data_IF_386643640207
#
_entry.id   IF_386643640207
#
_cell.length_a   1.000
_cell.length_b   1.000
_cell.length_c   1.000
_cell.angle_alpha   90.00
_cell.angle_beta   90.00
_cell.angle_gamma   90.00
#
_symmetry.space_group_name_H-M   'P 1'
#
loop_
_entity.id
_entity.type
_entity.pdbx_description
1 polymer ?
#
# COMPACT_ATOMS: atom_id res chain seq x y z
N UNK A 1 18.21 4.97 22.40
CA UNK A 1 18.18 5.61 21.23
C UNK A 1 18.35 5.04 20.04
N UNK A 2 19.22 4.07 19.67
CA UNK A 2 19.56 3.77 18.17
C UNK A 2 18.62 3.06 17.23
N UNK A 3 17.42 2.76 17.71
CA UNK A 3 16.34 2.05 17.17
C UNK A 3 15.79 2.78 16.24
N UNK A 4 15.57 4.08 16.87
CA UNK A 4 14.51 5.25 17.02
C UNK A 4 15.41 6.52 15.15
N UNK A 5 16.62 6.04 15.72
CA UNK A 5 17.27 6.60 14.77
C UNK A 5 17.43 6.11 13.41
N UNK A 6 17.58 4.32 13.70
CA UNK A 6 17.77 3.46 12.68
C UNK A 6 16.15 3.50 11.59
N UNK A 7 15.38 3.41 12.28
CA UNK A 7 13.64 3.72 11.94
C UNK A 7 13.56 5.13 10.90
N UNK A 8 14.35 6.43 11.36
CA UNK A 8 14.59 7.56 10.69
C UNK A 8 15.15 7.27 9.60
N UNK A 9 16.27 6.38 9.31
CA UNK A 9 16.57 6.11 8.16
C UNK A 9 16.55 5.29 7.44
N UNK A 10 15.78 4.25 8.40
CA UNK A 10 15.04 3.21 7.49
C UNK A 10 13.48 3.45 6.79
N UNK A 11 13.12 4.14 6.78
CA UNK A 11 11.77 5.18 6.18
C UNK A 11 11.32 4.28 5.42
N UNK A 12 10.37 4.14 5.37
CA UNK A 12 8.84 3.02 4.74
C UNK A 12 8.39 4.16 3.66
N UNK A 13 9.00 3.89 2.65
CA UNK A 13 8.09 4.85 1.17
C UNK A 13 7.13 3.83 0.46
N UNK A 14 5.75 4.16 0.52
CA UNK A 14 4.99 3.43 -0.47
C UNK A 14 4.40 4.39 -1.12
N UNK A 15 4.39 3.90 -2.74
CA UNK A 15 4.09 4.05 -4.36
C UNK A 15 2.93 3.26 -4.74
N UNK A 16 2.25 3.66 -5.21
CA UNK A 16 0.91 3.39 -6.14
C UNK A 16 0.75 3.40 -7.28
N UNK A 17 0.45 2.98 -8.16
CA UNK A 17 1.09 3.31 -9.65
C UNK A 17 0.17 2.50 -10.88
N UNK A 18 0.32 2.73 -12.22
CA UNK A 18 0.23 1.68 -12.85
C UNK A 18 1.44 0.99 -13.67
N UNK A 19 1.05 -0.43 -13.77
CA UNK A 19 2.01 -1.25 -14.00
C UNK A 19 2.37 -0.62 -15.49
N UNK A 20 3.66 -0.83 -15.54
CA UNK A 20 3.83 -0.62 -17.47
C UNK A 20 4.15 -2.24 -18.28
N UNK A 21 4.35 -2.85 -17.18
CA UNK A 21 4.35 -3.94 -18.05
C UNK A 21 3.09 -4.67 -18.40
N UNK A 22 1.84 -4.03 -18.25
CA UNK A 22 0.34 -4.36 -18.09
C UNK A 22 -0.51 -4.49 -19.84
N UNK A 23 -1.06 -5.81 -19.92
CA UNK A 23 -1.13 -6.10 -21.47
C UNK A 23 -2.46 -5.93 -21.53
N UNK A 24 -3.16 -5.27 -21.68
CA UNK A 24 -5.02 -5.40 -22.00
C UNK A 24 -4.92 -6.72 -22.46
N UNK A 25 -5.36 -7.86 -21.90
CA UNK A 25 -5.58 -9.45 -22.59
C UNK A 25 -4.50 -9.84 -22.50
N UNK A 26 -3.26 -9.98 -21.59
CA UNK A 26 -2.38 -10.87 -21.49
C UNK A 26 -2.58 -12.09 -21.73
N UNK A 27 -2.07 -12.77 -22.60
CA UNK A 27 -2.34 -14.14 -22.98
C UNK A 27 -1.11 -15.49 -21.66
N UNK A 28 -1.42 -16.23 -21.19
CA UNK A 28 -0.68 -17.24 -20.73
C UNK A 28 0.46 -17.24 -21.83
N UNK A 29 1.80 -17.46 -21.77
CA UNK A 29 2.78 -17.48 -22.40
C UNK A 29 4.07 -17.98 -21.34
N UNK A 30 4.39 -19.04 -21.16
CA UNK A 30 5.18 -19.68 -20.21
C UNK A 30 6.68 -19.31 -20.88
N UNK A 31 6.92 -18.86 -22.42
CA UNK A 31 8.44 -18.74 -22.72
C UNK A 31 8.37 -16.96 -22.37
N UNK A 32 7.84 -16.28 -22.19
CA UNK A 32 7.31 -14.63 -22.36
C UNK A 32 8.52 -14.91 -20.66
N UNK A 33 9.51 -13.36 -21.00
CA UNK A 33 10.25 -13.33 -19.80
C UNK A 33 9.49 -12.36 -18.46
N UNK A 34 8.64 -12.05 -19.13
CA UNK A 34 7.53 -11.39 -17.78
C UNK A 34 6.14 -12.49 -17.73
N UNK A 35 6.38 -12.80 -16.50
CA UNK A 35 4.89 -13.84 -15.99
C UNK A 35 3.45 -13.31 -15.86
N UNK A 36 2.64 -13.70 -16.87
CA UNK A 36 1.50 -13.61 -16.95
C UNK A 36 0.57 -12.82 -16.05
N UNK A 37 0.92 -13.29 -14.97
CA UNK A 37 0.20 -12.57 -13.28
C UNK A 37 0.90 -11.47 -12.87
N UNK A 38 2.10 -10.97 -13.40
CA UNK A 38 2.21 -9.49 -13.90
C UNK A 38 1.82 -8.65 -15.00
N UNK A 39 1.57 -9.28 -15.47
CA UNK A 39 1.49 -8.50 -17.41
C UNK A 39 -0.07 -8.22 -17.09
N UNK A 40 -0.75 -9.38 -16.38
CA UNK A 40 -2.13 -8.65 -16.42
C UNK A 40 -2.51 -7.87 -15.22
N UNK A 41 -1.59 -7.63 -14.20
CA UNK A 41 -1.95 -6.36 -13.47
C UNK A 41 -1.98 -5.22 -13.82
N UNK A 42 -3.06 -4.14 -13.90
CA UNK A 42 -2.70 -3.03 -14.02
C UNK A 42 -2.00 -1.81 -13.02
N UNK A 43 -2.17 -2.59 -11.67
CA UNK A 43 -1.31 -1.79 -10.48
C UNK A 43 -0.71 -2.59 -9.93
N UNK A 44 0.32 -1.54 -9.94
CA UNK A 44 1.86 -1.72 -9.07
C UNK A 44 1.83 -0.78 -7.89
N UNK A 45 1.87 -1.81 -6.80
CA UNK A 45 2.04 -0.78 -5.56
C UNK A 45 4.05 -1.73 -5.07
N UNK A 46 4.98 -0.41 -4.59
CA UNK A 46 5.65 -0.23 -4.44
C UNK A 46 6.00 0.16 -3.07
N UNK A 47 6.54 -0.83 -2.16
CA UNK A 47 7.31 -0.30 -0.90
C UNK A 47 8.68 -0.71 -0.72
N UNK A 48 8.88 0.40 -0.41
CA UNK A 48 11.05 0.99 -0.43
C UNK A 48 11.77 1.06 0.96
N UNK A 49 12.63 0.66 1.36
CA UNK A 49 13.32 1.13 2.18
C UNK A 49 14.11 1.93 1.38
N UNK A 50 15.06 3.07 2.61
CA UNK A 50 15.67 3.80 2.69
C UNK A 50 17.26 3.81 2.56
N UNK A 51 17.17 2.20 3.53
CA UNK A 51 18.40 1.64 3.56
C UNK A 51 18.46 0.50 2.62
N UNK A 52 19.68 1.03 2.33
CA UNK A 52 19.95 -0.14 0.95
C UNK A 52 20.62 -1.34 1.51
N UNK A 53 20.03 -2.23 1.15
CA UNK A 53 20.47 -4.05 1.79
C UNK A 53 20.03 -4.17 3.11
N UNK A 54 18.85 -3.45 3.79
CA UNK A 54 18.08 -3.37 4.77
C UNK A 54 17.39 -5.19 4.29
N UNK A 55 16.95 -5.59 3.15
CA UNK A 55 16.40 -6.79 3.27
C UNK A 55 17.06 -7.59 2.55
N UNK A 56 18.26 -7.04 2.22
CA UNK A 56 19.17 -8.36 1.76
C UNK A 56 20.68 -8.21 2.34
N UNK A 57 20.95 -7.34 3.47
CA UNK A 57 22.53 -8.13 4.33
C UNK A 57 22.06 -7.88 5.77
N UNK A 58 20.85 -7.57 6.54
CA UNK A 58 20.55 -7.46 7.96
C UNK A 58 20.26 -9.06 8.69
N UNK A 59 19.87 -10.06 8.05
CA UNK A 59 19.76 -11.59 8.17
C UNK A 59 18.30 -11.34 8.50
N UNK A 60 17.76 -11.77 7.98
CA UNK A 60 15.70 -11.65 7.91
C UNK A 60 15.07 -10.73 8.20
N UNK A 61 14.91 -10.05 7.27
CA UNK A 61 14.10 -8.90 6.75
C UNK A 61 12.68 -9.35 6.35
N UNK A 62 11.92 -9.43 6.88
CA UNK A 62 10.34 -9.15 6.29
C UNK A 62 9.62 -7.98 6.07
N UNK A 63 8.74 -8.34 5.47
CA UNK A 63 7.90 -7.41 4.80
C UNK A 63 6.27 -7.41 4.82
N UNK A 64 5.66 -6.83 5.93
CA UNK A 64 4.10 -7.01 5.71
C UNK A 64 3.44 -5.89 5.32
N UNK A 65 2.31 -6.42 4.15
CA UNK A 65 1.36 -5.47 3.99
C UNK A 65 0.22 -5.79 3.94
N UNK A 66 -0.66 -4.41 3.99
CA UNK A 66 -2.14 -5.07 3.98
C UNK A 66 -2.47 -3.99 3.05
N UNK A 67 -2.71 -4.86 2.15
CA UNK A 67 -3.71 -3.86 0.78
C UNK A 67 -5.20 -3.86 0.66
N UNK A 68 -5.46 -2.84 0.71
CA UNK A 68 -6.96 -2.57 0.58
C UNK A 68 -7.44 -2.17 -0.79
N UNK A 69 -8.23 -2.47 -1.12
CA UNK A 69 -8.91 -1.55 -2.95
C UNK A 69 -10.54 -0.74 -1.80
N UNK A 70 -10.57 0.40 -1.71
CA UNK A 70 -11.63 0.93 -1.55
C UNK A 70 -12.16 1.92 -2.47
N UNK A 71 -13.82 1.74 -2.23
CA UNK A 71 -14.42 2.37 -3.21
C UNK A 71 -14.79 3.50 -2.71
N UNK A 72 -15.35 5.01 -3.86
CA UNK A 72 -15.10 6.06 -3.56
C UNK A 72 -16.70 6.01 -4.67
N UNK A 73 -17.85 6.45 -4.43
CA UNK A 73 -18.71 7.22 -4.73
C UNK A 73 -19.25 8.56 -4.88
N UNK A 74 -19.13 8.92 -5.85
CA UNK A 74 -19.23 10.65 -6.27
C UNK A 74 -20.98 10.53 -6.85
N UNK A 75 -21.55 11.21 -5.71
CA UNK A 75 -23.07 11.87 -6.59
C UNK A 75 -23.20 12.85 -6.87
N UNK A 76 -23.59 12.96 -8.04
CA UNK A 76 -23.87 14.24 -8.82
C UNK A 76 -25.47 14.53 -8.93
N UNK A 77 -25.48 16.03 -8.70
CA UNK A 77 -26.83 16.78 -9.11
C UNK A 77 -27.29 16.47 -10.03
N UNK A 78 -28.46 17.38 -10.72
CA UNK A 78 -28.94 16.96 -11.78
C UNK A 78 -28.30 18.00 -12.89
N UNK A 79 -27.79 18.93 -11.98
CA UNK A 79 -27.13 19.89 -13.02
C UNK A 79 -25.70 19.46 -13.30
N UNK A 80 -24.86 18.60 -12.90
CA UNK A 80 -23.57 17.70 -13.42
C UNK A 80 -22.60 17.94 -12.05
N UNK A 81 -23.17 18.55 -11.10
CA UNK A 81 -22.27 19.31 -9.75
C UNK A 81 -21.83 18.14 -9.06
N UNK A 82 -20.97 17.75 -8.50
CA UNK A 82 -20.40 16.69 -7.37
C UNK A 82 -21.45 17.44 -6.14
N UNK A 83 -22.33 16.44 -5.81
CA UNK A 83 -22.81 17.07 -4.37
C UNK A 83 -22.83 15.99 -2.90
N UNK A 84 -22.40 14.90 -3.10
CA UNK A 84 -21.56 14.22 -2.15
C UNK A 84 -20.74 13.23 -2.65
N UNK A 85 -19.48 12.86 -2.24
CA UNK A 85 -18.84 11.80 -2.05
C UNK A 85 -18.90 11.07 -0.71
N UNK A 86 -19.06 9.31 -0.99
CA UNK A 86 -18.95 8.84 -0.34
C UNK A 86 -17.70 7.86 -0.11
N UNK A 87 -16.72 7.57 0.91
CA UNK A 87 -15.96 6.98 0.72
C UNK A 87 -15.74 5.48 1.57
N UNK A 88 -16.30 4.40 0.88
CA UNK A 88 -16.31 3.19 1.68
C UNK A 88 -15.47 2.79 2.63
N UNK A 89 -15.54 2.26 3.99
CA UNK A 89 -14.43 1.98 4.15
C UNK A 89 -13.55 0.60 3.89
N UNK A 90 -12.41 1.05 4.27
CA UNK A 90 -11.55 -0.54 3.29
C UNK A 90 -12.01 -2.00 4.27
N UNK A 91 -12.92 -3.08 3.15
CA UNK A 91 -13.29 -4.02 4.28
C UNK A 91 -12.55 -4.73 4.08
N UNK A 92 -11.57 -5.33 3.40
CA UNK A 92 -10.84 -6.66 3.45
C UNK A 92 -9.63 -7.01 2.47
N UNK A 93 -8.49 -7.26 2.81
CA UNK A 93 -7.51 -7.36 2.59
C UNK A 93 -7.01 -8.06 1.11
N UNK A 94 -6.91 -7.38 0.25
CA UNK A 94 -6.69 -8.24 -1.22
C UNK A 94 -5.78 -8.77 -1.67
N UNK A 95 -5.28 -9.90 -2.09
CA UNK A 95 -3.95 -10.72 -2.68
C UNK A 95 -3.58 -10.12 -3.98
N UNK A 96 -2.39 -9.98 -4.07
CA UNK A 96 -1.45 -9.76 -4.98
C UNK A 96 -1.38 -10.72 -5.96
N UNK A 97 -1.44 -10.47 -7.46
CA UNK A 97 -1.83 -11.51 -8.20
C UNK A 97 0.11 -12.22 -8.39
N UNK A 98 0.63 -11.04 -8.57
CA UNK A 98 2.05 -11.31 -8.43
C UNK A 98 3.14 -10.58 -7.62
N UNK A 99 4.26 -10.59 -6.87
CA UNK A 99 4.79 -9.92 -6.02
C UNK A 99 6.20 -10.57 -6.74
N UNK A 100 7.55 -9.18 -6.28
CA UNK A 100 8.63 -9.49 -7.09
C UNK A 100 9.47 -8.47 -5.80
N UNK A 101 10.34 -9.25 -5.36
CA UNK A 101 11.52 -8.95 -4.34
C UNK A 101 12.93 -7.90 -4.64
N UNK A 102 13.04 -7.18 -4.56
CA UNK A 102 14.23 -6.39 -4.58
C UNK A 102 15.26 -6.32 -3.31
N UNK A 103 16.26 -5.72 -3.79
CA UNK A 103 17.02 -5.79 -2.05
C UNK A 103 16.34 -4.69 -1.48
N UNK A 104 15.62 -3.32 -1.80
CA UNK A 104 15.34 -2.54 -1.06
C UNK A 104 13.66 -2.42 -1.22
N UNK A 105 12.90 -2.87 -1.46
CA UNK A 105 11.97 -3.05 -2.54
C UNK A 105 11.25 -4.38 -2.65
N UNK A 106 9.52 -4.02 -2.03
CA UNK A 106 8.53 -5.26 -2.44
C UNK A 106 7.45 -4.55 -3.65
N UNK A 107 7.62 -5.51 -4.97
CA UNK A 107 6.36 -5.13 -5.65
C UNK A 107 5.24 -5.95 -5.44
N UNK A 108 4.18 -5.45 -5.42
CA UNK A 108 3.29 -6.05 -5.37
C UNK A 108 2.36 -6.03 -6.66
N UNK A 109 1.63 -6.74 -7.37
CA UNK A 109 1.04 -6.72 -8.76
C UNK A 109 -0.56 -6.85 -8.39
N UNK A 110 -1.42 -5.73 -8.85
CA UNK A 110 -3.03 -5.99 -8.41
C UNK A 110 -4.14 -5.51 -9.72
N UNK A 111 -4.79 -6.13 -9.69
CA UNK A 111 -6.06 -5.47 -10.64
C UNK A 111 -6.83 -4.65 -10.25
N UNK A 112 -6.77 -3.26 -10.24
CA UNK A 112 -7.91 -2.43 -10.00
C UNK A 112 -9.37 -2.43 -11.19
N UNK A 113 -10.56 -2.25 -10.53
CA UNK A 113 -11.19 -1.87 -11.18
C UNK A 113 -11.94 -0.83 -11.65
N UNK A 114 -11.88 -0.72 -13.26
CA UNK A 114 -11.68 0.41 -13.91
C UNK A 114 -13.22 1.13 -13.45
N UNK A 115 -12.75 2.42 -13.48
CA UNK A 115 -14.08 3.43 -12.96
C UNK A 115 -15.24 3.18 -13.70
N UNK A 116 -16.39 3.39 -13.18
CA UNK A 116 -17.89 2.84 -13.75
C UNK A 116 -18.70 4.28 -13.10
N UNK A 117 -18.98 5.13 -14.77
CA UNK A 117 -19.69 5.72 -14.43
C UNK A 117 -21.33 5.41 -14.74
N UNK A 118 -22.11 5.59 -14.02
CA UNK A 118 -23.27 5.09 -14.52
C UNK A 118 -24.58 6.50 -14.52
N UNK A 119 -24.63 6.81 -16.01
CA UNK A 119 -25.47 7.83 -16.44
C UNK A 119 -27.04 7.67 -15.70
N UNK A 120 -27.44 6.69 -15.58
CA UNK A 120 -28.95 6.43 -14.93
C UNK A 120 -28.70 6.72 -13.67
N UNK A 121 -27.99 6.65 -12.60
CA UNK A 121 -28.09 7.11 -11.35
C UNK A 121 -27.19 8.36 -10.86
N UNK A 122 -26.75 8.70 -11.61
CA UNK A 122 -26.10 9.70 -11.40
C UNK A 122 -24.66 9.64 -10.40
N UNK A 123 -24.17 8.44 -10.68
CA UNK A 123 -23.32 8.25 -9.74
C UNK A 123 -21.69 7.94 -10.35
N UNK A 124 -20.81 8.11 -10.43
CA UNK A 124 -19.35 7.73 -10.04
C UNK A 124 -19.04 6.63 -9.08
N UNK A 125 -18.43 5.52 -9.91
CA UNK A 125 -17.65 4.58 -8.78
C UNK A 125 -16.06 4.71 -9.15
N UNK A 126 -15.28 5.15 -8.46
CA UNK A 126 -13.91 5.07 -8.66
C UNK A 126 -13.15 4.30 -7.41
N UNK A 127 -12.15 3.57 -7.60
CA UNK A 127 -11.43 2.55 -6.50
C UNK A 127 -10.08 3.63 -6.30
N UNK A 128 -9.53 3.49 -5.19
CA UNK A 128 -8.30 3.63 -4.86
C UNK A 128 -7.49 2.64 -3.74
N UNK A 129 -6.20 2.23 -3.78
CA UNK A 129 -5.69 1.54 -2.75
C UNK A 129 -5.30 2.55 -1.58
N UNK A 130 -5.43 1.50 -0.23
CA UNK A 130 -5.21 2.22 1.17
C UNK A 130 -4.20 0.66 1.40
N UNK A 131 -3.18 1.83 1.70
CA UNK A 131 -1.64 0.32 1.95
C UNK A 131 -1.42 0.86 2.95
N UNK A 132 -0.72 -0.27 4.03
CA UNK A 132 -0.40 -0.27 5.09
C UNK A 132 0.97 -0.79 5.38
N UNK A 133 2.19 -0.78 5.58
CA UNK A 133 3.31 -1.74 5.34
C UNK A 133 4.04 -1.58 6.62
N UNK A 134 4.68 -2.39 7.53
CA UNK A 134 5.73 -2.97 8.19
C UNK A 134 6.89 -3.69 7.87
N UNK A 135 7.95 -3.32 8.11
CA UNK A 135 8.93 -4.16 8.20
C UNK A 135 9.83 -4.71 9.16
N UNK A 136 9.89 -5.92 9.63
CA UNK A 136 10.26 -7.04 10.72
C UNK A 136 11.39 -7.68 10.46
N UNK A 137 12.42 -6.82 11.34
CA UNK A 137 13.48 -6.78 11.62
C UNK A 137 13.81 -8.07 12.04
N UNK A 138 14.58 -9.54 12.12
CA UNK A 138 14.92 -10.23 13.07
C UNK A 138 16.19 -10.33 13.48
N UNK A 139 16.55 -9.77 14.52
CA UNK A 139 18.15 -9.60 14.88
C UNK A 139 18.03 -11.02 16.39
N UNK A 140 19.61 -11.04 16.41
CA UNK A 140 19.88 -11.70 17.61
C UNK A 140 19.69 -11.18 18.97
N UNK A 141 19.56 -10.00 18.91
CA UNK A 141 18.52 -9.17 19.97
C UNK A 141 17.40 -8.71 19.83
N UNK A 142 16.54 -9.50 19.53
CA UNK A 142 14.83 -9.81 19.18
C UNK A 142 14.58 -9.24 17.92
N UNK A 143 13.35 -9.03 17.34
CA UNK A 143 13.10 -8.58 16.38
C UNK A 143 12.15 -7.08 16.66
N UNK A 144 12.09 -6.50 15.70
CA UNK A 144 11.97 -5.07 15.93
C UNK A 144 10.94 -4.61 14.59
N UNK A 145 10.28 -3.78 15.26
CA UNK A 145 9.28 -3.60 13.62
C UNK A 145 9.44 -1.55 13.29
N UNK A 146 9.11 -1.77 12.07
CA UNK A 146 9.59 -0.51 11.66
C UNK A 146 8.64 0.19 10.65
N UNK A 147 7.59 1.27 10.38
CA UNK A 147 8.38 2.56 11.17
C UNK A 147 8.76 2.61 12.52
N UNK A 148 9.40 2.92 13.07
CA UNK A 148 10.14 3.12 14.48
C UNK A 148 8.90 3.95 15.70
N UNK A 149 8.31 4.14 15.93
CA UNK A 149 8.00 5.10 16.85
C UNK A 149 8.58 6.51 17.49
N UNK A 150 7.40 7.74 17.25
CA UNK A 150 7.85 8.79 17.44
C UNK A 150 8.84 8.65 19.15
N UNK A 151 9.36 9.79 19.41
CA UNK A 151 10.20 10.12 20.51
C UNK A 151 9.14 10.16 21.50
N UNK A 152 7.72 10.58 21.30
CA UNK A 152 6.42 10.74 22.16
C UNK A 152 5.90 9.56 22.54
N UNK A 153 6.06 8.48 21.51
CA UNK A 153 5.44 7.16 21.72
C UNK A 153 6.27 6.10 22.56
N UNK A 154 5.46 4.89 23.26
CA UNK A 154 5.88 3.37 23.24
C UNK A 154 6.72 3.02 22.37
N UNK A 155 8.00 2.84 22.91
CA UNK A 155 8.76 1.68 21.88
C UNK A 155 8.38 0.38 21.74
N UNK A 156 7.32 -0.32 22.39
CA UNK A 156 6.84 -2.05 23.06
C UNK A 156 6.12 -1.60 21.98
N UNK A 157 6.34 -2.79 21.17
CA UNK A 157 5.69 -3.80 20.24
C UNK A 157 4.52 -4.13 20.85
N UNK A 158 2.96 -4.35 20.72
CA UNK A 158 2.14 -4.88 21.78
C UNK A 158 0.97 -5.38 20.63
N UNK A 159 0.05 -6.46 21.13
CA UNK A 159 -1.42 -6.36 20.36
C UNK A 159 -1.46 -5.82 19.52
N UNK A 160 -2.01 -4.91 19.74
CA UNK A 160 -2.52 -3.67 19.11
C UNK A 160 -1.87 -3.16 17.61
N UNK A 161 -0.49 -3.61 17.86
CA UNK A 161 0.36 -3.16 16.30
C UNK A 161 0.46 -4.73 15.70
N UNK A 162 -0.26 -5.33 15.43
CA UNK A 162 0.03 -6.84 15.01
C UNK A 162 -1.32 -6.39 13.96
N UNK A 163 -1.66 -5.34 13.61
CA UNK A 163 -2.52 -4.86 12.55
C UNK A 163 -2.81 -3.84 12.02
N UNK A 164 -2.44 -3.42 10.60
CA UNK A 164 -2.71 -2.11 9.73
C UNK A 164 -4.44 -1.83 10.35
N UNK A 165 -4.58 -0.33 10.88
CA UNK A 165 -5.44 0.16 11.47
C UNK A 165 -5.34 1.77 10.06
N UNK A 166 -6.63 1.13 9.21
CA UNK A 166 -7.38 1.96 8.03
C UNK A 166 -7.93 3.42 8.66
N UNK A 167 -8.31 3.60 9.70
CA UNK A 167 -9.01 4.69 10.67
C UNK A 167 -8.26 5.53 11.46
N UNK A 168 -6.85 5.19 11.21
CA UNK A 168 -5.76 6.21 11.74
C UNK A 168 -5.23 5.98 10.92
N UNK A 169 -4.31 7.64 10.70
CA UNK A 169 -2.95 7.46 10.00
C UNK A 169 -1.57 7.95 11.23
N UNK A 170 -0.36 7.77 10.23
CA UNK A 170 0.41 7.86 11.39
C UNK A 170 0.84 7.13 12.48
N UNK A 171 0.36 5.88 12.42
CA UNK A 171 0.25 5.13 13.63
C UNK A 171 2.24 4.58 13.69
N UNK A 172 2.54 4.38 15.46
CA UNK A 172 3.54 3.58 15.05
C UNK A 172 3.54 2.54 14.78
N UNK A 173 4.64 2.28 14.33
CA UNK A 173 5.08 0.49 13.37
C UNK A 173 4.47 0.32 12.04
N UNK A 174 3.38 1.30 11.60
CA UNK A 174 2.66 1.33 9.98
C UNK A 174 3.03 2.75 9.50
N UNK A 175 3.77 2.10 8.37
CA UNK A 175 4.12 3.47 6.88
C UNK A 175 2.90 3.09 6.37
N UNK A 176 2.14 4.61 6.58
CA UNK A 176 0.88 4.89 5.14
C UNK A 176 1.43 5.07 3.82
N UNK A 177 0.40 5.08 3.02
CA UNK A 177 0.34 5.47 1.42
C UNK A 177 0.83 7.04 2.22
N UNK A 178 1.49 7.95 1.42
CA UNK A 178 1.26 9.92 1.61
C UNK A 178 -0.10 9.86 0.55
N UNK A 179 -0.51 9.21 0.26
CA UNK A 179 -1.08 9.64 -0.69
C UNK A 179 -2.82 9.95 -0.30
N UNK A 180 -2.83 10.47 0.78
CA UNK A 180 -3.54 12.13 1.34
C UNK A 180 -3.32 13.66 0.90
N UNK A 181 -2.83 13.73 -0.26
CA UNK A 181 -2.71 14.98 -0.88
C UNK A 181 -4.31 14.66 -1.84
N UNK A 182 -5.11 15.20 -1.48
CA UNK A 182 -6.70 16.47 -1.47
C UNK A 182 -7.68 15.87 -1.04
N UNK A 183 -7.79 16.34 -0.17
CA UNK A 183 -9.57 16.76 0.66
C UNK A 183 -9.19 17.90 1.23
N UNK A 184 -8.08 19.15 1.09
CA UNK A 184 -8.27 20.08 2.10
C UNK A 184 -7.91 21.30 0.69
N UNK A 185 -8.64 22.55 1.21
CA UNK A 185 -9.03 23.58 -0.02
C UNK A 185 -10.44 23.48 -0.54
N UNK A 186 -11.82 24.11 0.01
CA UNK A 186 -11.45 25.45 0.94
C UNK A 186 -13.49 24.93 0.90
#
# INVERSE_FOLDING_TARGET
MFYRLLGALAGISISIGRNTLFEPNAKPDFRADVPHSMRSADTLIRIESRLPGLLGSLGGVDIEADCRLCEVITHYSIKGSPDLTDIQAPTMCSLPKAQRLFNDSLELYFSTLPANIDPSTFKTRNWYWAVRAQFVLQSSGGVRYFPAPEVKDPTTYGPADAKANFNKIELPFWADEQTRKASGNE
#
